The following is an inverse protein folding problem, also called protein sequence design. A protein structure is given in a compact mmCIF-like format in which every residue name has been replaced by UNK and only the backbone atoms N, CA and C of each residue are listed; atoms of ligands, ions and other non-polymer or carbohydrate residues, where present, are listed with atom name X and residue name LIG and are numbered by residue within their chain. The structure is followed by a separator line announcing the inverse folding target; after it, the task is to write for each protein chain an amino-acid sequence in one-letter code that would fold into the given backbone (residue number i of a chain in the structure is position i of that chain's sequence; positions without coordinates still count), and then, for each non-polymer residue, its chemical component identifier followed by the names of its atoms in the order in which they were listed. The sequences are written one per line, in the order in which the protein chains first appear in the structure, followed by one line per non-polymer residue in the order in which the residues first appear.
data_IF_546109103737
#
_entry.id   IF_546109103737
#
_cell.length_a   1.000
_cell.length_b   1.000
_cell.length_c   1.000
_cell.angle_alpha   90.00
_cell.angle_beta   90.00
_cell.angle_gamma   90.00
#
_symmetry.space_group_name_H-M   'P 1'
#
loop_
_entity.id
_entity.type
_entity.pdbx_description
1 polymer ?
#
# COMPACT_ATOMS: atom_id res chain seq x y z
N UNK A 1 -22.33 24.25 -4.72
CA UNK A 1 -21.61 24.70 -5.47
C UNK A 1 -20.78 23.66 -6.04
N UNK A 2 -20.60 23.02 -7.72
CA UNK A 2 -19.61 22.83 -8.32
C UNK A 2 -18.13 23.36 -9.15
N UNK A 3 -17.44 22.49 -8.98
CA UNK A 3 -16.13 22.92 -9.71
C UNK A 3 -16.39 22.74 -11.56
N UNK A 4 -16.45 23.72 -11.89
CA UNK A 4 -17.11 23.58 -13.47
C UNK A 4 -15.49 23.33 -13.81
N UNK A 5 -15.32 22.70 -14.79
CA UNK A 5 -14.25 22.10 -16.23
C UNK A 5 -14.77 22.37 -16.99
N UNK A 6 -14.45 23.20 -18.18
CA UNK A 6 -14.88 23.78 -19.74
C UNK A 6 -13.95 23.14 -20.31
N UNK A 7 -14.57 21.79 -21.47
CA UNK A 7 -13.54 21.49 -22.57
C UNK A 7 -14.57 22.47 -23.84
N UNK A 8 -14.24 22.68 -24.84
CA UNK A 8 -14.77 23.45 -25.69
C UNK A 8 -14.23 22.75 -27.09
N UNK A 9 -15.16 22.37 -27.39
CA UNK A 9 -15.28 21.74 -29.11
C UNK A 9 -14.94 22.68 -29.80
N UNK A 10 -14.08 22.79 -31.08
CA UNK A 10 -13.72 23.32 -32.45
C UNK A 10 -14.44 22.82 -33.59
N UNK A 11 -14.86 23.79 -34.42
CA UNK A 11 -15.09 22.92 -35.68
C UNK A 11 -14.32 23.03 -36.87
N UNK A 12 -13.87 21.90 -36.99
CA UNK A 12 -12.78 22.04 -38.24
C UNK A 12 -12.53 22.70 -39.62
N UNK A 13 -14.08 21.86 -39.84
CA UNK A 13 -14.65 22.29 -41.35
C UNK A 13 -16.22 22.47 -41.43
N UNK A 14 -17.05 23.33 -42.35
CA UNK A 14 -18.33 23.05 -42.34
C UNK A 14 -18.77 21.32 -43.64
N UNK A 15 -17.31 20.98 -44.09
CA UNK A 15 -18.33 20.14 -44.85
C UNK A 15 -17.76 18.69 -44.33
N UNK A 16 -17.52 18.72 -42.99
CA UNK A 16 -17.57 17.13 -41.78
C UNK A 16 -16.89 16.33 -42.53
N UNK A 17 -15.49 17.18 -43.51
CA UNK A 17 -14.21 16.32 -43.93
C UNK A 17 -13.10 16.13 -42.76
N UNK A 18 -12.58 14.54 -42.51
CA UNK A 18 -11.54 14.55 -41.61
C UNK A 18 -10.61 15.01 -42.76
N UNK A 19 -8.99 15.32 -42.04
CA UNK A 19 -8.11 15.96 -42.44
C UNK A 19 -8.07 17.50 -43.29
N UNK A 20 -9.16 18.07 -43.05
CA UNK A 20 -9.41 19.26 -43.85
C UNK A 20 -9.72 20.48 -42.56
N UNK A 21 -8.77 21.14 -43.06
CA UNK A 21 -8.84 22.42 -41.80
C UNK A 21 -9.61 23.89 -42.59
N UNK A 22 -10.47 24.59 -41.81
CA UNK A 22 -10.35 26.14 -42.14
C UNK A 22 -10.08 27.07 -41.26
N UNK A 23 -9.03 27.48 -41.56
CA UNK A 23 -8.19 28.41 -40.65
C UNK A 23 -9.01 29.94 -40.64
N UNK A 24 -10.11 30.15 -41.16
CA UNK A 24 -10.53 31.64 -40.60
C UNK A 24 -11.85 30.94 -39.73
N UNK A 25 -12.83 29.89 -40.45
CA UNK A 25 -13.38 29.40 -39.15
C UNK A 25 -13.11 29.37 -37.86
N UNK A 26 -11.40 28.62 -37.95
CA UNK A 26 -11.21 27.91 -36.27
C UNK A 26 -10.83 29.45 -35.80
N UNK A 27 -9.90 30.52 -36.37
CA UNK A 27 -9.76 31.81 -35.86
C UNK A 27 -11.15 32.21 -35.20
N UNK A 28 -12.24 32.64 -35.90
CA UNK A 28 -13.19 33.22 -35.82
C UNK A 28 -13.85 32.68 -34.02
N UNK A 29 -13.81 31.30 -33.98
CA UNK A 29 -14.39 30.86 -33.15
C UNK A 29 -13.48 31.07 -31.78
N UNK A 30 -12.20 30.71 -31.86
CA UNK A 30 -11.04 31.36 -31.03
C UNK A 30 -11.42 32.07 -30.22
N UNK A 31 -11.35 33.21 -31.24
CA UNK A 31 -11.94 34.85 -30.40
C UNK A 31 -13.11 34.64 -29.67
N UNK A 32 -14.55 34.65 -31.28
CA UNK A 32 -15.61 34.26 -30.23
C UNK A 32 -15.83 33.59 -28.83
N UNK A 33 -14.77 32.58 -28.55
CA UNK A 33 -15.03 31.60 -27.37
C UNK A 33 -13.99 32.31 -26.39
N UNK A 34 -13.59 33.65 -26.63
CA UNK A 34 -12.26 33.76 -25.62
C UNK A 34 -11.59 33.04 -25.14
N UNK A 35 -10.94 32.12 -26.02
CA UNK A 35 -9.88 31.19 -25.50
C UNK A 35 -8.25 31.69 -25.22
N UNK A 36 -8.09 33.33 -26.63
CA UNK A 36 -6.47 33.49 -26.74
C UNK A 36 -6.61 34.22 -25.30
N UNK A 37 -7.81 35.01 -24.88
CA UNK A 37 -8.15 35.81 -23.42
C UNK A 37 -7.76 35.08 -22.25
N UNK A 38 -8.53 34.02 -22.34
CA UNK A 38 -8.28 32.57 -21.30
C UNK A 38 -7.40 32.64 -21.16
N UNK A 39 -6.54 32.00 -22.22
CA UNK A 39 -4.84 31.77 -22.11
C UNK A 39 -4.05 32.77 -21.75
N UNK A 40 -4.30 33.89 -22.01
CA UNK A 40 -3.37 35.36 -21.35
C UNK A 40 -3.62 35.44 -20.08
N UNK A 41 -4.55 34.95 -19.35
CA UNK A 41 -4.95 35.33 -18.31
C UNK A 41 -4.02 34.13 -17.14
N UNK A 42 -4.41 33.25 -17.94
CA UNK A 42 -3.42 32.11 -17.49
C UNK A 42 -2.35 32.14 -17.23
N UNK A 43 -1.55 32.62 -18.10
CA UNK A 43 -0.15 33.19 -18.20
C UNK A 43 0.67 33.85 -17.45
N UNK A 44 -0.49 35.26 -17.43
CA UNK A 44 -0.10 36.05 -16.47
C UNK A 44 -0.76 36.20 -14.97
N UNK A 45 -1.41 35.48 -14.73
CA UNK A 45 -1.85 35.52 -13.89
C UNK A 45 -1.47 33.96 -12.45
N UNK A 46 -1.84 33.62 -11.71
CA UNK A 46 -1.35 32.32 -10.71
C UNK A 46 -2.98 31.56 -11.09
N UNK A 47 -3.35 30.75 -11.68
CA UNK A 47 -4.27 30.06 -11.74
C UNK A 47 -4.61 28.85 -10.65
N UNK A 48 -3.59 28.50 -10.05
CA UNK A 48 -3.69 27.42 -9.02
C UNK A 48 -3.27 28.13 -7.36
N UNK A 49 -4.30 27.56 -6.79
CA UNK A 49 -4.51 28.13 -4.97
C UNK A 49 -4.53 27.26 -4.43
N UNK A 50 -4.11 27.26 -3.26
CA UNK A 50 -3.84 26.45 -2.02
C UNK A 50 -4.06 27.51 -0.62
N UNK A 51 -4.94 26.33 0.22
CA UNK A 51 -5.09 27.14 1.85
C UNK A 51 -3.79 26.82 2.20
N UNK A 52 -3.32 27.77 3.45
CA UNK A 52 -2.03 27.84 3.96
C UNK A 52 -2.21 26.30 4.54
N UNK A 53 -3.15 25.88 5.43
CA UNK A 53 -3.02 24.94 6.11
C UNK A 53 -2.75 23.65 5.64
N UNK A 54 -3.69 23.43 4.02
CA UNK A 54 -3.60 22.10 3.42
C UNK A 54 -1.82 22.48 2.60
N UNK A 55 -1.40 23.59 2.31
CA UNK A 55 0.33 23.59 1.68
C UNK A 55 1.23 22.81 2.55
N UNK A 56 0.98 23.48 4.15
CA UNK A 56 1.54 23.22 5.10
C UNK A 56 1.79 21.52 5.80
N UNK A 57 0.07 20.74 5.56
CA UNK A 57 -0.15 19.83 5.36
C UNK A 57 0.98 18.89 4.65
N UNK A 58 0.61 19.57 3.43
CA UNK A 58 1.01 18.38 2.30
C UNK A 58 2.43 18.26 1.92
N UNK A 59 3.28 19.80 1.86
CA UNK A 59 4.44 20.20 1.58
C UNK A 59 5.75 20.16 2.82
N UNK A 60 5.09 19.55 3.76
CA UNK A 60 6.34 19.89 4.86
C UNK A 60 7.51 18.66 4.93
N UNK A 61 7.04 18.03 4.41
CA UNK A 61 7.91 16.65 4.13
C UNK A 61 8.84 17.16 3.42
N UNK A 62 8.83 18.42 2.20
CA UNK A 62 9.99 18.92 1.97
C UNK A 62 11.21 19.51 2.34
N UNK A 63 10.63 20.06 3.24
CA UNK A 63 11.32 21.04 4.77
C UNK A 63 11.34 20.74 5.75
N UNK A 64 11.73 19.31 6.10
CA UNK A 64 11.30 19.40 7.75
C UNK A 64 11.74 19.81 9.06
N UNK A 65 12.55 20.73 8.23
CA UNK A 65 14.06 21.32 9.53
C UNK A 65 13.69 22.68 9.53
N UNK A 66 13.00 23.18 8.87
CA UNK A 66 13.03 24.77 8.66
C UNK A 66 11.37 25.24 9.36
N UNK A 67 10.72 24.23 9.73
CA UNK A 67 9.64 24.28 10.43
C UNK A 67 9.71 24.39 11.92
N UNK A 68 9.32 25.59 12.37
CA UNK A 68 10.20 25.80 13.78
C UNK A 68 9.00 24.93 14.56
N UNK A 69 9.46 23.89 15.50
CA UNK A 69 8.35 23.22 16.57
C UNK A 69 7.05 24.55 17.29
N UNK A 70 6.09 23.87 16.97
CA UNK A 70 4.83 24.98 17.86
C UNK A 70 4.00 25.50 17.09
N UNK A 71 2.85 26.14 17.50
CA UNK A 71 2.19 27.01 16.67
C UNK A 71 2.43 27.78 15.76
N UNK A 72 3.06 28.07 14.55
CA UNK A 72 3.13 28.88 13.95
C UNK A 72 2.58 29.30 12.78
N UNK A 73 2.20 30.69 12.64
CA UNK A 73 1.20 31.26 11.27
C UNK A 73 1.97 30.20 9.87
N UNK A 74 0.42 29.81 9.27
CA UNK A 74 0.22 29.29 8.13
C UNK A 74 1.29 29.84 7.31
N UNK A 75 1.22 31.22 6.64
CA UNK A 75 1.73 32.08 5.76
C UNK A 75 3.57 32.42 5.81
N UNK A 76 3.54 32.08 6.99
CA UNK A 76 5.23 32.22 7.62
C UNK A 76 5.71 30.54 6.80
N UNK A 77 5.52 29.87 7.84
CA UNK A 77 5.92 28.31 7.23
C UNK A 77 5.59 27.95 5.78
N UNK A 78 4.86 28.42 4.80
CA UNK A 78 4.55 28.50 3.83
C UNK A 78 5.99 28.97 3.12
N UNK A 79 5.93 30.31 3.12
CA UNK A 79 7.21 31.07 2.57
C UNK A 79 8.60 30.25 3.14
N UNK A 80 8.81 29.87 4.11
CA UNK A 80 9.86 29.30 4.65
C UNK A 80 10.22 27.50 3.80
N UNK A 81 8.76 27.03 3.40
CA UNK A 81 9.20 26.04 2.82
C UNK A 81 9.27 26.48 1.62
N UNK A 82 8.45 27.17 0.93
CA UNK A 82 9.09 27.88 -0.81
C UNK A 82 10.57 28.30 -0.97
N UNK A 83 11.18 29.09 -0.18
CA UNK A 83 12.38 29.52 0.18
C UNK A 83 13.32 28.35 0.32
N UNK A 84 12.75 27.10 1.22
CA UNK A 84 13.78 26.45 1.32
C UNK A 84 14.00 24.85 -0.28
N UNK A 85 12.62 25.07 -1.04
CA UNK A 85 12.59 24.79 -1.94
C UNK A 85 13.18 25.29 -3.09
N UNK A 86 13.86 26.45 -2.96
CA UNK A 86 14.63 27.34 -3.98
C UNK A 86 13.26 28.19 -5.54
N UNK A 87 12.38 28.16 -4.93
CA UNK A 87 11.39 28.43 -5.85
C UNK A 87 12.03 30.25 -6.36
N UNK A 88 11.72 30.42 -7.23
CA UNK A 88 11.77 31.75 -7.80
C UNK A 88 10.73 32.77 -7.32
N UNK A 89 10.70 33.76 -6.84
CA UNK A 89 9.68 34.74 -6.30
C UNK A 89 8.86 35.19 -7.19
N UNK A 90 8.90 35.37 -8.55
CA UNK A 90 7.82 35.56 -9.22
C UNK A 90 7.39 34.54 -9.59
N UNK A 91 7.45 33.14 -9.30
CA UNK A 91 6.05 31.69 -9.92
C UNK A 91 5.20 31.97 -8.45
N UNK A 92 5.37 32.31 -7.41
CA UNK A 92 4.31 32.03 -6.46
C UNK A 92 3.78 33.73 -6.04
N UNK A 93 2.80 34.04 -5.28
CA UNK A 93 2.42 34.84 -4.84
C UNK A 93 1.40 34.88 -3.28
N UNK A 94 1.92 34.94 -1.79
CA UNK A 94 1.74 34.95 -0.75
C UNK A 94 0.26 35.53 -0.35
N UNK A 95 -0.76 35.52 -0.30
CA UNK A 95 -2.24 36.41 -0.30
C UNK A 95 -2.45 35.95 1.23
N UNK A 96 -3.73 36.27 1.72
CA UNK A 96 -4.04 36.91 3.23
C UNK A 96 -3.90 35.25 3.64
N UNK A 97 -4.84 34.29 3.08
CA UNK A 97 -5.25 33.07 3.68
C UNK A 97 -4.52 31.91 2.48
N UNK A 98 -4.24 32.52 1.74
CA UNK A 98 -4.09 31.50 0.41
C UNK A 98 -2.19 31.84 -0.09
N UNK A 99 -1.77 30.92 -0.76
CA UNK A 99 -1.09 30.47 -1.51
C UNK A 99 -1.52 30.68 -3.50
N UNK A 100 -1.14 31.18 -4.01
CA UNK A 100 -1.06 31.41 -5.11
C UNK A 100 0.36 30.50 -6.25
N UNK A 101 -0.13 30.41 -7.04
CA UNK A 101 1.07 29.66 -8.06
C UNK A 101 0.79 29.91 -9.37
N UNK A 102 2.05 30.22 -10.14
CA UNK A 102 2.23 29.85 -11.68
C UNK A 102 1.46 28.67 -12.13
N UNK A 103 1.76 28.55 -13.47
CA UNK A 103 1.39 27.08 -14.02
C UNK A 103 2.50 26.42 -14.10
N UNK A 104 2.85 25.25 -13.82
CA UNK A 104 3.59 24.23 -13.23
C UNK A 104 4.62 24.10 -12.40
N UNK A 105 4.39 25.07 -11.67
CA UNK A 105 5.25 25.35 -10.03
C UNK A 105 4.38 23.99 -9.66
N UNK A 106 2.55 24.16 -8.78
CA UNK A 106 2.76 23.20 -8.55
C UNK A 106 2.97 21.28 -8.21
N UNK A 107 3.21 21.36 -9.85
CA UNK A 107 3.53 19.74 -10.67
C UNK A 107 4.76 19.79 -10.09
N UNK A 108 5.63 21.09 -10.56
CA UNK A 108 7.24 21.01 -9.84
C UNK A 108 7.53 20.37 -8.24
N UNK A 109 6.37 21.12 -7.48
CA UNK A 109 6.28 20.67 -5.83
C UNK A 109 6.09 19.32 -5.59
N UNK A 110 4.99 18.83 -6.27
CA UNK A 110 4.68 17.36 -6.65
C UNK A 110 5.82 16.42 -6.70
N UNK A 111 6.58 16.76 -7.86
CA UNK A 111 7.63 15.81 -8.26
C UNK A 111 8.54 15.40 -7.37
N UNK A 112 8.91 16.87 -6.91
CA UNK A 112 10.13 16.74 -5.47
C UNK A 112 9.27 15.58 -4.44
N UNK A 113 8.38 15.98 -4.17
CA UNK A 113 7.31 15.50 -3.34
C UNK A 113 7.40 14.11 -3.50
N UNK A 114 7.33 13.45 -4.60
CA UNK A 114 7.09 12.08 -4.93
C UNK A 114 8.22 11.89 -4.96
N UNK A 115 9.54 12.35 -5.00
CA UNK A 115 10.54 11.53 -5.12
C UNK A 115 11.44 11.23 -3.44
N UNK A 116 10.86 12.27 -2.76
CA UNK A 116 10.91 12.18 -1.63
C UNK A 116 10.58 11.06 -0.85
N UNK A 117 9.05 11.05 -1.13
CA UNK A 117 8.23 10.00 -0.37
C UNK A 117 8.49 8.65 -1.25
N UNK A 118 9.15 8.38 -2.17
CA UNK A 118 9.59 7.13 -3.22
C UNK A 118 10.47 6.77 -2.42
N UNK A 119 11.72 7.35 -1.99
CA UNK A 119 12.28 7.05 -0.89
C UNK A 119 11.87 6.27 0.08
N UNK A 120 11.03 6.93 1.06
CA UNK A 120 10.65 6.53 2.47
C UNK A 120 9.72 5.23 2.43
N UNK A 121 9.11 5.00 1.28
CA UNK A 121 7.97 4.13 0.63
C UNK A 121 8.77 3.18 0.52
N UNK A 122 9.96 3.01 -0.14
CA UNK A 122 10.78 2.03 -0.23
C UNK A 122 11.75 0.80 0.45
N UNK A 123 11.86 1.89 1.49
CA UNK A 123 12.21 1.65 3.19
C UNK A 123 11.16 0.85 3.97
N UNK A 124 10.03 1.61 3.44
CA UNK A 124 9.24 0.78 4.31
C UNK A 124 8.38 -0.88 4.02
N UNK A 125 8.44 -0.23 2.27
CA UNK A 125 8.32 -1.77 1.77
C UNK A 125 9.15 -2.66 2.18
N UNK A 126 10.55 -2.32 1.81
CA UNK A 126 11.97 -3.54 2.28
C UNK A 126 11.96 -3.89 3.93
N UNK A 127 11.45 -3.31 4.53
CA UNK A 127 11.11 -4.04 5.64
C UNK A 127 9.96 -4.67 5.84
N UNK A 128 8.73 -4.21 5.42
CA UNK A 128 7.47 -5.02 5.27
C UNK A 128 8.20 -6.87 4.50
N UNK A 129 8.02 -6.01 3.18
CA UNK A 129 8.74 -7.61 2.26
C UNK A 129 9.92 -8.65 3.28
N UNK A 130 10.89 -7.95 4.11
CA UNK A 130 12.21 -8.83 5.23
C UNK A 130 11.18 -9.34 6.23
N UNK A 131 10.16 -8.91 6.89
CA UNK A 131 9.35 -9.32 7.51
C UNK A 131 8.75 -10.35 7.01
N UNK A 132 8.19 -10.58 5.86
CA UNK A 132 7.18 -11.70 5.44
C UNK A 132 8.18 -12.50 5.37
N UNK A 133 9.36 -12.26 4.42
CA UNK A 133 9.86 -13.36 3.92
C UNK A 133 10.79 -14.42 5.23
N UNK A 134 11.50 -13.58 6.29
CA UNK A 134 11.45 -14.13 7.65
C UNK A 134 10.87 -15.18 8.35
N UNK A 135 8.92 -14.61 8.16
CA UNK A 135 8.11 -15.61 8.85
C UNK A 135 8.10 -16.76 7.79
N UNK A 136 8.30 -16.33 6.62
CA UNK A 136 7.87 -17.81 5.47
C UNK A 136 9.15 -18.87 5.41
N UNK A 137 10.53 -18.41 5.77
CA UNK A 137 11.34 -18.98 6.10
C UNK A 137 11.18 -20.00 7.70
N UNK A 138 10.58 -19.40 8.37
CA UNK A 138 10.95 -20.15 9.79
C UNK A 138 9.79 -21.13 9.47
N UNK A 139 8.34 -21.29 8.46
CA UNK A 139 7.46 -22.13 8.42
C UNK A 139 8.95 -23.37 7.61
N UNK A 140 9.65 -22.65 6.83
CA UNK A 140 10.34 -23.34 5.53
C UNK A 140 11.46 -24.61 6.45
N UNK A 141 11.71 -23.58 7.58
CA UNK A 141 13.17 -24.50 8.38
C UNK A 141 12.41 -25.28 9.41
N UNK A 142 10.90 -24.93 9.66
CA UNK A 142 10.13 -25.97 11.03
C UNK A 142 9.74 -27.40 9.94
N UNK A 143 9.20 -27.14 8.67
CA UNK A 143 9.27 -28.45 7.90
C UNK A 143 10.22 -29.07 7.08
N UNK A 144 11.67 -28.42 6.84
CA UNK A 144 12.85 -29.23 6.80
C UNK A 144 13.23 -29.88 7.51
N UNK A 145 13.21 -29.31 8.93
CA UNK A 145 13.18 -30.21 10.04
C UNK A 145 12.65 -31.75 10.49
N UNK A 146 11.12 -31.20 10.12
CA UNK A 146 10.09 -32.64 10.28
C UNK A 146 10.63 -33.52 9.17
N UNK A 147 11.03 -33.16 8.52
CA UNK A 147 10.76 -33.92 7.05
C UNK A 147 12.58 -34.62 7.15
N UNK A 148 13.11 -34.33 7.68
CA UNK A 148 14.07 -34.98 7.89
C UNK A 148 14.27 -35.92 8.63
N UNK A 149 13.65 -35.89 9.92
CA UNK A 149 12.85 -36.19 10.71
C UNK A 149 12.09 -37.63 10.44
N UNK A 150 11.22 -37.49 9.30
CA UNK A 150 10.42 -38.34 9.15
C UNK A 150 11.56 -39.32 7.74
N UNK A 151 12.04 -38.52 7.01
CA UNK A 151 12.98 -38.85 5.75
C UNK A 151 13.98 -40.11 6.81
N UNK A 152 14.62 -39.91 8.05
CA UNK A 152 15.18 -40.73 9.05
C UNK A 152 14.29 -41.97 9.12
N UNK A 153 13.60 -41.73 10.10
CA UNK A 153 13.00 -42.88 10.24
C UNK A 153 12.25 -43.72 9.50
N UNK A 154 11.41 -43.44 8.13
CA UNK A 154 11.30 -44.31 6.81
C UNK A 154 12.42 -45.24 6.87
N UNK A 155 13.76 -44.30 6.50
CA UNK A 155 14.64 -45.54 6.04
C UNK A 155 14.91 -46.66 7.34
N UNK A 156 14.95 -45.87 8.68
CA UNK A 156 14.79 -46.87 9.64
C UNK A 156 14.17 -48.24 9.36
N UNK A 157 12.74 -48.02 9.33
CA UNK A 157 12.03 -48.51 8.90
C UNK A 157 12.02 -49.68 7.85
N UNK A 158 12.17 -49.22 6.52
CA UNK A 158 12.84 -49.79 5.41
C UNK A 158 14.07 -51.01 5.68
N UNK A 159 14.49 -50.63 6.46
CA UNK A 159 15.69 -51.71 6.69
C UNK A 159 15.05 -52.57 8.04
N UNK A 160 14.31 -51.98 8.91
CA UNK A 160 13.69 -53.23 10.25
C UNK A 160 12.46 -53.63 8.95
N UNK A 161 12.11 -53.68 8.47
CA UNK A 161 11.01 -54.32 7.99
C UNK A 161 11.01 -55.90 8.01
N UNK A 162 12.67 -55.84 6.96
CA UNK A 162 13.27 -57.33 6.31
C UNK A 162 13.74 -58.00 7.14
N UNK A 163 14.14 -57.30 8.43
CA UNK A 163 15.37 -57.93 9.44
C UNK A 163 14.04 -58.90 10.07
N UNK A 164 14.82 -60.28 10.40
CA UNK A 164 14.19 -61.50 11.19
C UNK A 164 13.46 -60.97 12.56
N UNK A 165 14.49 -60.56 13.12
CA UNK A 165 13.91 -60.48 14.46
C UNK A 165 12.97 -59.29 14.88
N UNK A 166 12.93 -58.44 13.84
CA UNK A 166 11.74 -57.23 13.82
C UNK A 166 10.70 -57.62 13.54
N UNK A 167 10.57 -58.49 12.36
CA UNK A 167 9.46 -59.41 11.87
C UNK A 167 8.37 -60.33 13.01
N UNK A 168 9.52 -61.20 14.11
CA UNK A 168 9.50 -61.84 15.22
C UNK A 168 8.73 -61.05 16.19
N UNK A 169 9.59 -59.89 16.26
CA UNK A 169 8.89 -59.04 17.64
C UNK A 169 7.75 -58.52 17.23
N UNK A 170 7.36 -57.90 15.84
CA UNK A 170 5.79 -57.56 15.58
C UNK A 170 4.68 -58.30 15.64
N UNK A 171 4.75 -59.65 15.63
CA UNK A 171 4.06 -60.58 15.91
C UNK A 171 4.33 -61.06 17.64
N UNK A 172 4.75 -60.99 18.13
CA UNK A 172 4.90 -61.48 19.25
C UNK A 172 3.91 -60.15 20.08
N UNK A 173 4.66 -58.72 19.72
CA UNK A 173 4.48 -57.47 20.88
C UNK A 173 2.47 -57.72 21.09
N UNK A 174 1.92 -57.63 20.13
CA UNK A 174 0.16 -57.56 19.67
C UNK A 174 -0.24 -58.81 21.22
N UNK A 175 0.52 -59.64 21.18
CA UNK A 175 -0.13 -60.84 21.81
C UNK A 175 0.50 -60.67 23.50
N UNK A 176 1.15 -59.51 23.94
CA UNK A 176 1.73 -59.18 24.91
C UNK A 176 1.00 -57.66 25.66
N UNK A 177 -0.33 -57.47 24.89
CA UNK A 177 -1.26 -56.80 24.88
C UNK A 177 -2.20 -56.00 26.11
N UNK A 178 -1.64 -56.91 27.24
CA UNK A 178 -2.74 -56.98 28.89
C UNK A 178 -2.49 -55.33 29.25
N UNK A 179 -1.09 -55.29 29.12
CA UNK A 179 -0.87 -53.45 29.81
C UNK A 179 -1.53 -52.68 28.72
N UNK A 180 -1.84 -52.65 27.36
CA UNK A 180 -2.30 -51.99 26.42
C UNK A 180 -3.29 -51.81 26.82
N UNK A 181 -4.24 -52.55 26.60
CA UNK A 181 -5.85 -52.96 27.12
C UNK A 181 -6.07 -52.18 28.55
N UNK A 182 -5.11 -52.40 29.15
CA UNK A 182 -5.61 -51.53 31.10
C UNK A 182 -5.51 -49.92 30.52
N UNK A 183 -4.40 -49.44 29.65
CA UNK A 183 -4.52 -48.16 29.03
C UNK A 183 -5.63 -47.59 28.07
N UNK A 184 -5.90 -48.07 27.19
CA UNK A 184 -7.05 -48.21 26.41
C UNK A 184 -8.29 -47.99 27.33
N UNK A 185 -8.44 -49.10 28.06
CA UNK A 185 -9.92 -49.16 29.35
C UNK A 185 -9.74 -47.77 30.31
N UNK A 186 -8.54 -47.53 30.28
CA UNK A 186 -8.62 -45.99 31.30
C UNK A 186 -8.90 -44.97 30.38
N UNK A 187 -8.20 -45.14 28.85
CA UNK A 187 -8.66 -43.52 28.21
C UNK A 187 -10.25 -43.77 27.56
N UNK A 188 -10.70 -44.71 27.58
CA UNK A 188 -11.97 -44.91 27.45
C UNK A 188 -13.05 -44.16 27.99
N UNK A 189 -12.69 -44.68 29.67
CA UNK A 189 -13.37 -44.43 30.79
C UNK A 189 -13.14 -42.39 30.89
N UNK A 190 -11.97 -42.07 30.56
CA UNK A 190 -11.55 -40.69 30.76
C UNK A 190 -12.50 -39.92 29.21
N UNK A 191 -12.37 -40.33 28.82
CA UNK A 191 -13.27 -39.94 27.31
C UNK A 191 -14.70 -40.14 27.50
N UNK A 192 -15.61 -41.48 28.22
CA UNK A 192 -16.39 -41.20 28.73
C UNK A 192 -17.01 -40.50 29.75
N UNK A 193 -16.57 -39.88 30.63
CA UNK A 193 -16.83 -39.37 31.15
C UNK A 193 -16.66 -37.55 31.06
N UNK A 194 -15.68 -37.17 30.50
CA UNK A 194 -15.77 -35.74 29.51
C UNK A 194 -17.08 -36.08 28.59
N UNK A 195 -17.56 -36.79 27.42
CA UNK A 195 -18.92 -36.97 27.04
C UNK A 195 -20.35 -36.82 28.01
N UNK A 196 -20.17 -37.70 29.13
CA UNK A 196 -21.41 -37.41 30.24
C UNK A 196 -21.43 -36.17 30.71
N UNK A 197 -19.96 -35.33 30.93
CA UNK A 197 -19.87 -34.10 31.34
C UNK A 197 -20.57 -32.77 30.50
N UNK A 198 -20.59 -33.18 29.23
CA UNK A 198 -21.22 -32.30 28.22
C UNK A 198 -22.58 -32.35 27.95
N UNK A 199 -22.86 -33.59 28.44
CA UNK A 199 -24.59 -33.50 27.21
C UNK A 199 -25.15 -32.88 29.09
N UNK A 200 -25.72 -31.64 28.43
CA UNK A 200 -26.92 -30.90 29.73
C UNK A 200 -28.12 -31.98 29.52
N UNK A 201 -28.24 -32.91 30.52
CA UNK A 201 -29.96 -33.53 30.75
C UNK A 201 -31.36 -32.23 30.29
N UNK A 202 -31.31 -32.59 28.62
CA UNK A 202 -32.08 -31.89 28.26
C UNK A 202 -33.48 -32.99 28.77
N UNK A 203 -33.83 -32.53 30.25
CA UNK A 203 -34.93 -33.19 30.76
C UNK A 203 -36.16 -32.29 30.27
N UNK A 204 -37.51 -32.71 29.00
CA UNK A 204 -38.30 -32.45 29.15
C UNK A 204 -39.14 -32.24 30.12
#
# INVERSE_FOLDING_TARGET
STSPHFIRCIVPNEFKQPGVVDAHLVLHQLHCNGVLEGIRICRKGFPNRMVYSEFKQRYSILAPNVIPAGFVEGKQVTEKILEACQLEKETYQCGNTKVFFKAGILAELEDMRDEKLSNIISFFQAQIRGYLMRQAYKKLQDQRTALSLMQRNIRKYLILRTWPWWRLYTKVKPMLNIARQEEEMKKAAEELAKLKVVRPTRSF
#
